data_IF_345916986674
#
_entry.id   IF_345916986674
#
_cell.length_a   1.000
_cell.length_b   1.000
_cell.length_c   1.000
_cell.angle_alpha   90.00
_cell.angle_beta   90.00
_cell.angle_gamma   90.00
#
_symmetry.space_group_name_H-M   'P 1'
#
loop_
_entity.id
_entity.type
_entity.pdbx_description
1 polymer ?
#
# COMPACT_ATOMS: atom_id res chain seq x y z
N UNK A 1 -16.46 -64.80 3.68
CA UNK A 1 -16.99 -66.49 4.79
C UNK A 1 -15.95 -66.45 6.09
N UNK A 2 -16.84 -66.33 7.20
CA UNK A 2 -16.36 -67.03 8.47
C UNK A 2 -14.59 -66.53 8.78
N UNK A 3 -14.77 -65.64 10.22
CA UNK A 3 -14.64 -66.37 11.55
C UNK A 3 -13.46 -66.49 11.97
N UNK A 4 -12.68 -66.47 13.33
CA UNK A 4 -13.41 -65.56 14.53
C UNK A 4 -12.29 -65.84 15.73
N UNK A 5 -12.24 -65.12 16.62
CA UNK A 5 -12.21 -65.52 17.71
C UNK A 5 -11.05 -66.07 18.61
N UNK A 6 -10.61 -66.27 19.76
CA UNK A 6 -10.56 -65.10 21.07
C UNK A 6 -9.26 -66.00 21.85
N UNK A 7 -8.88 -65.08 23.13
CA UNK A 7 -9.08 -65.13 24.49
C UNK A 7 -7.44 -65.14 25.14
N UNK A 8 -7.91 -64.42 26.54
CA UNK A 8 -6.80 -64.75 27.67
C UNK A 8 -6.50 -62.93 28.25
N UNK A 9 -6.95 -63.00 29.15
CA UNK A 9 -7.55 -62.61 30.94
C UNK A 9 -6.11 -62.62 31.31
N UNK A 10 -5.98 -62.08 32.53
CA UNK A 10 -6.75 -61.41 33.45
C UNK A 10 -5.98 -60.06 33.92
N UNK A 11 -6.61 -58.75 35.31
CA UNK A 11 -6.80 -58.88 36.06
C UNK A 11 -7.48 -57.56 36.73
N UNK A 12 -8.09 -57.98 37.94
CA UNK A 12 -8.65 -56.71 38.49
C UNK A 12 -8.22 -55.91 39.30
N UNK A 13 -8.48 -54.54 39.41
CA UNK A 13 -8.47 -53.93 40.96
C UNK A 13 -9.12 -52.53 40.95
N UNK A 14 -10.39 -52.99 41.60
CA UNK A 14 -10.88 -51.88 42.37
C UNK A 14 -9.97 -50.28 42.83
N UNK A 15 -10.88 -49.68 42.68
CA UNK A 15 -10.14 -48.05 43.98
C UNK A 15 -10.76 -47.30 43.35
N UNK A 16 -11.96 -46.56 44.75
CA UNK A 16 -12.81 -45.48 45.21
C UNK A 16 -12.59 -43.97 45.20
N UNK A 17 -13.07 -43.29 44.43
CA UNK A 17 -13.50 -42.03 45.46
C UNK A 17 -14.01 -40.90 44.55
N UNK A 18 -14.90 -40.00 45.19
CA UNK A 18 -16.30 -39.26 44.52
C UNK A 18 -15.79 -37.45 44.24
N UNK A 19 -17.18 -37.32 43.53
CA UNK A 19 -17.38 -36.06 43.94
C UNK A 19 -16.70 -34.84 42.38
N UNK A 20 -17.37 -34.08 42.03
CA UNK A 20 -17.80 -32.46 41.85
C UNK A 20 -16.80 -31.75 41.01
N UNK A 21 -17.16 -31.01 40.05
CA UNK A 21 -16.18 -30.47 39.38
C UNK A 21 -16.62 -30.00 38.36
N UNK A 22 -17.85 -29.55 37.97
CA UNK A 22 -18.42 -28.31 36.82
C UNK A 22 -17.79 -27.19 36.65
N UNK A 23 -16.48 -27.37 35.74
CA UNK A 23 -15.51 -26.01 35.99
C UNK A 23 -16.16 -25.50 34.16
N UNK A 24 -16.99 -24.88 34.00
CA UNK A 24 -17.78 -23.91 33.14
C UNK A 24 -16.58 -23.11 33.09
N UNK A 25 -15.25 -23.26 32.18
CA UNK A 25 -14.45 -21.72 32.60
C UNK A 25 -14.89 -20.49 31.34
N UNK A 26 -14.92 -19.74 31.19
CA UNK A 26 -15.37 -18.50 29.75
C UNK A 26 -13.79 -18.38 29.52
N UNK A 27 -13.49 -18.80 27.67
CA UNK A 27 -12.69 -18.30 27.63
C UNK A 27 -12.89 -16.87 27.36
N UNK A 28 -11.35 -15.80 27.92
CA UNK A 28 -11.10 -14.91 28.30
C UNK A 28 -10.36 -14.15 26.61
N UNK A 29 -12.05 -13.53 26.51
CA UNK A 29 -11.87 -12.23 25.12
C UNK A 29 -10.52 -11.59 25.15
N UNK A 30 -9.44 -11.66 24.36
CA UNK A 30 -8.80 -10.72 24.69
C UNK A 30 -8.78 -9.39 24.67
N UNK A 31 -8.14 -8.27 24.96
CA UNK A 31 -9.20 -6.64 25.26
C UNK A 31 -8.64 -6.28 23.94
N UNK A 32 -9.36 -5.29 23.32
CA UNK A 32 -9.32 -4.46 22.31
C UNK A 32 -8.45 -3.41 22.08
N UNK A 33 -7.32 -4.16 20.99
CA UNK A 33 -6.38 -3.02 20.33
C UNK A 33 -7.05 -2.13 20.26
N UNK A 34 -6.38 -0.24 20.77
CA UNK A 34 -6.82 0.51 20.63
C UNK A 34 -6.17 0.94 19.12
N UNK A 35 -6.48 0.93 18.02
CA UNK A 35 -5.85 1.42 16.84
C UNK A 35 -5.40 2.84 16.83
N UNK A 36 -4.22 2.80 16.90
CA UNK A 36 -3.43 4.00 17.22
C UNK A 36 -3.37 4.85 15.72
N UNK A 37 -4.33 6.13 15.27
CA UNK A 37 -4.67 6.31 14.57
C UNK A 37 -3.26 7.11 14.09
N UNK A 38 -2.53 6.62 13.45
CA UNK A 38 -1.30 7.03 12.43
C UNK A 38 -1.80 8.74 12.26
N UNK A 39 -1.93 9.62 13.16
CA UNK A 39 -2.04 11.04 12.51
C UNK A 39 -0.64 11.49 11.41
N UNK A 40 -1.30 11.63 10.07
CA UNK A 40 -0.10 11.90 9.26
C UNK A 40 0.26 13.24 9.73
N UNK A 41 0.85 13.13 10.69
CA UNK A 41 1.58 14.49 11.24
C UNK A 41 2.96 14.90 10.28
N UNK A 42 2.42 15.23 9.22
CA UNK A 42 3.89 16.11 8.11
C UNK A 42 2.89 16.69 7.02
N UNK A 43 1.84 17.35 7.26
CA UNK A 43 1.01 18.47 6.75
C UNK A 43 1.26 20.13 7.00
N UNK A 44 2.50 20.61 6.37
CA UNK A 44 2.82 22.03 6.53
C UNK A 44 2.55 22.06 5.22
N UNK A 45 1.45 22.35 4.73
CA UNK A 45 1.48 22.61 2.88
C UNK A 45 0.22 23.77 2.59
N UNK A 46 -0.04 24.24 2.01
CA UNK A 46 -1.16 24.89 1.45
C UNK A 46 -1.40 24.25 0.31
N UNK A 47 -2.78 24.07 -0.06
CA UNK A 47 -3.74 23.62 -0.96
C UNK A 47 -3.12 23.97 -2.23
N UNK A 48 -2.27 22.58 -3.21
CA UNK A 48 -2.00 22.96 -4.49
C UNK A 48 -3.16 24.35 -5.25
N UNK A 49 -1.93 24.85 -6.32
CA UNK A 49 -2.95 25.79 -7.02
C UNK A 49 -2.58 25.54 -8.63
N UNK A 50 -1.77 25.12 -8.57
CA UNK A 50 -1.24 24.69 -10.14
C UNK A 50 -1.04 23.66 -10.84
N UNK A 51 -1.47 23.04 -11.89
CA UNK A 51 -1.86 21.95 -12.64
C UNK A 51 -1.15 21.28 -13.73
N UNK A 52 -0.31 22.25 -13.74
CA UNK A 52 0.90 22.41 -14.80
C UNK A 52 2.03 20.68 -14.69
N UNK A 53 2.37 19.91 -15.35
CA UNK A 53 3.24 19.37 -15.34
C UNK A 53 4.54 19.14 -13.97
N UNK A 54 4.89 18.14 -13.03
CA UNK A 54 5.83 18.36 -11.94
C UNK A 54 6.66 17.61 -12.91
N UNK A 55 8.24 18.18 -12.72
CA UNK A 55 9.53 17.11 -12.75
C UNK A 55 10.65 17.56 -11.98
N UNK A 56 11.67 16.18 -11.62
CA UNK A 56 13.04 16.33 -11.15
C UNK A 56 13.67 15.51 -11.40
N UNK A 57 14.94 15.40 -11.65
CA UNK A 57 15.96 14.46 -12.08
C UNK A 57 16.33 13.46 -10.69
N UNK A 58 16.63 12.18 -10.94
CA UNK A 58 17.24 11.17 -9.85
C UNK A 58 18.59 11.73 -9.67
N UNK A 59 18.95 11.38 -8.07
CA UNK A 59 20.48 11.45 -8.32
C UNK A 59 21.00 10.38 -9.33
N UNK A 60 22.65 10.39 -9.00
CA UNK A 60 23.65 9.73 -9.40
C UNK A 60 23.30 7.84 -8.76
N UNK A 61 23.32 7.37 -9.80
CA UNK A 61 23.45 5.34 -9.00
C UNK A 61 22.13 5.90 -8.00
N UNK A 62 20.93 6.39 -8.18
CA UNK A 62 19.59 6.13 -7.53
C UNK A 62 18.90 4.39 -7.86
N UNK A 63 18.87 3.97 -6.79
CA UNK A 63 18.35 2.42 -6.98
C UNK A 63 17.23 2.49 -5.87
N UNK A 64 16.08 2.85 -6.18
CA UNK A 64 14.70 3.19 -5.01
C UNK A 64 13.93 1.80 -5.43
N UNK A 65 12.48 1.50 -4.63
CA UNK A 65 12.23 0.60 -5.12
C UNK A 65 10.49 1.21 -3.83
N UNK A 66 9.68 1.13 -4.07
CA UNK A 66 8.03 1.59 -4.06
C UNK A 66 7.89 0.60 -2.52
N UNK A 67 8.01 0.66 -1.60
CA UNK A 67 7.81 -0.64 -0.38
C UNK A 67 6.28 -0.08 0.02
N UNK A 68 5.72 1.02 -0.03
CA UNK A 68 4.28 1.28 0.37
C UNK A 68 4.14 2.83 -0.18
N UNK A 69 2.19 2.36 -0.47
CA UNK A 69 1.81 3.48 -1.00
C UNK A 69 0.52 3.43 -0.08
N UNK A 70 0.62 4.71 -0.01
CA UNK A 70 -0.54 5.70 1.50
C UNK A 70 -1.02 6.66 1.13
N UNK A 71 -2.46 6.47 1.21
CA UNK A 71 -3.69 7.42 1.00
C UNK A 71 -4.09 8.61 2.55
N UNK A 72 -4.38 9.46 2.41
CA UNK A 72 -4.81 10.14 3.43
C UNK A 72 -5.31 11.95 3.04
N UNK A 73 -6.53 12.36 3.62
CA UNK A 73 -6.73 13.59 3.59
C UNK A 73 -6.26 14.95 4.29
N UNK A 74 -6.15 15.76 3.71
CA UNK A 74 -4.99 16.43 4.64
C UNK A 74 -6.58 17.91 4.05
N UNK A 75 -5.83 19.22 5.13
CA UNK A 75 -6.91 20.15 4.71
C UNK A 75 -6.49 20.69 3.40
N UNK A 76 -7.39 21.14 3.02
CA UNK A 76 -7.59 21.91 1.38
C UNK A 76 -6.89 20.86 -0.15
N UNK A 77 -6.60 19.49 0.31
CA UNK A 77 -5.90 18.33 -1.03
C UNK A 77 -6.01 17.07 0.15
N UNK A 78 -5.65 16.02 -0.79
CA UNK A 78 -5.68 14.56 -0.85
C UNK A 78 -4.16 14.23 -1.12
N UNK A 79 -3.72 13.03 0.02
CA UNK A 79 -2.32 13.11 -0.40
C UNK A 79 -1.81 11.69 -0.61
N UNK A 80 -1.24 11.62 -1.72
CA UNK A 80 -0.79 10.07 -1.87
C UNK A 80 0.73 9.98 -1.42
N UNK A 81 1.15 9.00 -0.99
CA UNK A 81 2.90 8.99 -0.54
C UNK A 81 2.89 7.59 -1.01
N UNK A 82 4.40 7.38 -1.92
CA UNK A 82 4.94 6.85 -2.06
C UNK A 82 6.44 6.29 -1.46
N UNK A 83 6.34 5.42 -0.47
CA UNK A 83 7.06 5.18 0.37
C UNK A 83 8.59 4.43 -0.12
N UNK A 84 9.43 5.25 0.01
CA UNK A 84 10.67 4.73 -0.79
C UNK A 84 11.91 3.69 0.13
N UNK A 85 12.41 2.58 -0.29
CA UNK A 85 13.73 2.55 0.08
C UNK A 85 14.63 2.10 -0.60
N UNK A 86 15.78 1.93 -0.70
CA UNK A 86 17.11 1.99 -1.50
C UNK A 86 17.94 2.85 -1.70
N UNK A 87 18.75 3.32 -2.25
CA UNK A 87 20.11 4.13 -2.44
C UNK A 87 19.32 4.90 -3.33
N UNK A 88 19.92 6.51 -3.08
CA UNK A 88 19.95 7.71 -3.92
C UNK A 88 18.85 8.51 -3.43
N UNK A 89 18.49 9.83 -4.23
CA UNK A 89 17.23 10.55 -4.20
C UNK A 89 15.98 9.98 -5.23
N UNK A 90 14.81 10.03 -5.01
CA UNK A 90 13.75 9.82 -6.69
C UNK A 90 13.94 11.13 -7.50
N UNK A 91 14.21 10.47 -8.74
CA UNK A 91 13.36 11.78 -9.45
C UNK A 91 12.43 11.62 -9.86
N UNK A 92 11.12 12.10 -10.62
CA UNK A 92 10.18 12.03 -10.97
C UNK A 92 9.61 12.90 -12.52
N UNK A 93 8.59 12.01 -13.25
CA UNK A 93 7.76 13.10 -14.04
C UNK A 93 6.29 12.97 -13.42
N UNK A 94 5.45 13.59 -13.69
CA UNK A 94 4.11 14.02 -12.93
C UNK A 94 3.36 14.48 -13.95
N UNK A 95 2.48 14.14 -14.56
CA UNK A 95 1.06 15.33 -15.09
C UNK A 95 0.28 14.11 -16.17
N UNK A 96 -1.35 15.00 -16.21
CA UNK A 96 -2.24 14.21 -16.55
C UNK A 96 -2.17 14.41 -17.73
N UNK A 97 -3.06 12.38 -17.88
CA UNK A 97 -3.15 12.01 -19.24
C UNK A 97 -4.70 11.81 -19.55
N UNK A 98 -4.47 11.45 -21.23
CA UNK A 98 -5.87 11.33 -21.51
C UNK A 98 -6.51 9.56 -21.36
N UNK A 99 -5.30 8.75 -21.18
CA UNK A 99 -5.05 7.31 -20.75
C UNK A 99 -3.98 6.93 -20.39
N UNK A 100 -4.10 6.46 -19.14
CA UNK A 100 -3.09 5.08 -18.61
C UNK A 100 -2.71 3.71 -19.52
N UNK A 101 -1.62 3.88 -20.04
CA UNK A 101 -1.01 2.66 -21.13
C UNK A 101 0.01 2.68 -20.35
N UNK A 102 0.87 1.32 -19.82
CA UNK A 102 1.49 0.34 -19.44
C UNK A 102 3.27 0.72 -20.63
N UNK A 103 4.30 0.89 -20.07
CA UNK A 103 5.40 1.02 -20.60
C UNK A 103 5.64 -0.43 -20.31
N UNK A 104 6.59 -0.34 -21.50
CA UNK A 104 7.25 -1.73 -22.19
C UNK A 104 6.14 -2.71 -22.96
N UNK A 105 4.87 -2.66 -22.55
CA UNK A 105 3.86 -3.34 -22.79
C UNK A 105 3.12 -3.31 -23.61
N UNK A 106 2.30 -1.74 -24.05
CA UNK A 106 1.50 -0.99 -24.34
C UNK A 106 0.16 -1.26 -23.92
N UNK A 107 -0.28 -2.33 -23.06
CA UNK A 107 -1.40 -2.56 -22.57
C UNK A 107 -2.37 -1.22 -21.65
N UNK A 108 -3.62 -0.74 -21.62
CA UNK A 108 -3.98 -0.49 -21.07
C UNK A 108 -4.53 -0.41 -19.66
N UNK A 109 -4.52 0.59 -18.83
CA UNK A 109 -4.94 0.03 -17.73
C UNK A 109 -6.48 1.12 -17.34
N UNK A 110 -7.42 0.34 -16.75
CA UNK A 110 -8.95 0.47 -16.65
C UNK A 110 -8.47 1.52 -15.12
N UNK A 111 -8.52 2.90 -15.06
CA UNK A 111 -8.16 3.58 -14.20
C UNK A 111 -9.62 4.67 -13.63
N UNK A 112 -10.19 4.37 -12.56
CA UNK A 112 -11.23 4.78 -11.73
C UNK A 112 -10.71 6.51 -12.04
N UNK A 113 -12.07 6.88 -11.74
CA UNK A 113 -12.36 8.52 -11.34
C UNK A 113 -12.50 9.55 -13.01
N UNK A 114 -12.60 11.17 -12.85
CA UNK A 114 -12.75 11.60 -13.83
C UNK A 114 -11.47 12.14 -14.39
N UNK A 115 -10.09 11.96 -13.73
CA UNK A 115 -9.17 12.26 -14.47
C UNK A 115 -7.90 11.21 -13.60
N UNK A 116 -6.30 11.21 -15.30
CA UNK A 116 -5.54 10.07 -14.54
C UNK A 116 -4.48 11.17 -14.58
N UNK A 117 -3.83 10.88 -12.99
CA UNK A 117 -2.20 11.28 -12.92
C UNK A 117 -1.41 10.49 -13.17
N UNK A 118 -0.71 10.90 -14.23
CA UNK A 118 0.63 9.60 -14.29
C UNK A 118 1.83 10.18 -13.72
N UNK A 119 1.99 9.12 -12.48
CA UNK A 119 3.36 9.49 -11.45
C UNK A 119 4.67 8.61 -12.17
N UNK A 120 4.99 9.00 -12.48
CA UNK A 120 6.69 8.18 -13.14
C UNK A 120 7.80 8.63 -12.25
N UNK A 121 8.37 7.49 -11.56
CA UNK A 121 9.24 7.76 -9.93
C UNK A 121 10.60 7.26 -11.21
N UNK A 122 11.31 8.01 -11.47
CA UNK A 122 13.32 7.75 -11.68
C UNK A 122 13.55 7.09 -11.13
N UNK A 123 15.21 6.96 -11.59
CA UNK A 123 15.81 5.45 -10.43
C UNK A 123 15.03 4.50 -9.86
N UNK A 124 14.38 3.72 -10.37
CA UNK A 124 13.91 2.69 -9.26
C UNK A 124 14.70 1.69 -9.70
N UNK A 125 15.15 1.02 -9.12
CA UNK A 125 15.72 -0.09 -9.13
C UNK A 125 14.84 -1.57 -9.61
N UNK A 126 15.68 -2.44 -10.63
CA UNK A 126 15.20 -3.46 -11.42
C UNK A 126 14.18 -4.13 -10.06
N UNK A 127 13.35 -4.99 -9.92
CA UNK A 127 12.99 -6.16 -9.09
C UNK A 127 13.76 -7.43 -8.49
N UNK A 128 14.66 -7.57 -9.91
CA UNK A 128 15.19 -8.77 -9.05
C UNK A 128 16.86 -8.28 -8.56
N UNK A 129 16.88 -6.89 -9.05
CA UNK A 129 18.68 -6.07 -8.50
C UNK A 129 18.10 -5.94 -7.16
N UNK A 130 16.83 -5.17 -6.57
CA UNK A 130 16.30 -4.69 -5.55
C UNK A 130 16.91 -5.82 -4.14
N UNK A 131 17.21 -5.69 -3.06
CA UNK A 131 17.45 -6.67 -1.57
C UNK A 131 15.66 -6.01 -0.82
N UNK A 132 14.98 -4.81 -1.70
CA UNK A 132 13.91 -4.63 -0.78
C UNK A 132 12.89 -4.88 -1.75
N UNK A 133 11.70 -5.53 -0.55
CA UNK A 133 10.54 -5.78 -1.19
C UNK A 133 9.55 -5.25 -1.58
N UNK A 134 9.15 -5.02 -2.68
CA UNK A 134 8.48 -4.11 -3.90
C UNK A 134 7.00 -4.06 -2.90
N UNK A 135 6.30 -2.98 -3.18
CA UNK A 135 4.60 -2.71 -2.43
C UNK A 135 4.16 -3.74 -2.98
N UNK A 136 3.82 -4.72 -2.08
CA UNK A 136 2.60 -5.57 -2.09
C UNK A 136 1.46 -5.48 -1.54
N UNK A 137 0.79 -4.11 -1.65
CA UNK A 137 -0.48 -3.88 -0.98
C UNK A 137 -1.43 -4.26 -1.93
N UNK A 138 -3.32 -3.43 -1.37
CA UNK A 138 -4.26 -3.58 -2.85
C UNK A 138 -3.27 -2.76 -3.55
N UNK A 139 -4.20 -3.49 -5.11
CA UNK A 139 -4.04 -2.77 -6.77
C UNK A 139 -5.34 -2.93 -6.98
N UNK A 140 -6.31 -1.45 -7.21
CA UNK A 140 -5.38 -0.10 -6.60
C UNK A 140 -5.59 -0.50 -5.19
N UNK A 141 -4.30 0.40 -4.35
CA UNK A 141 -4.63 1.20 -3.35
C UNK A 141 -5.75 2.38 -3.15
N UNK A 142 -6.82 2.47 -1.94
CA UNK A 142 -7.62 3.23 -1.60
C UNK A 142 -7.65 3.90 -0.22
N UNK A 143 -8.32 4.70 -0.09
CA UNK A 143 -8.76 5.04 1.24
C UNK A 143 -10.34 6.14 1.03
N UNK A 144 -11.10 5.47 1.70
CA UNK A 144 -12.32 6.21 1.90
C UNK A 144 -12.37 7.69 3.08
N UNK A 145 -11.00 7.42 3.21
CA UNK A 145 -11.28 8.77 4.02
C UNK A 145 -10.92 10.09 3.20
N UNK A 146 -10.09 9.68 2.36
CA UNK A 146 -9.64 10.76 1.02
C UNK A 146 -10.43 10.70 -0.11
N UNK A 147 -11.67 10.87 -0.45
CA UNK A 147 -12.72 10.45 -1.58
C UNK A 147 -12.25 11.90 -2.57
N UNK A 148 -10.90 12.52 -2.84
CA UNK A 148 -10.76 12.91 -4.02
C UNK A 148 -9.91 11.86 -4.74
N UNK A 149 -9.05 10.94 -4.47
CA UNK A 149 -8.72 9.67 -5.28
C UNK A 149 -9.47 8.58 -5.00
N UNK A 150 -9.91 8.19 -6.60
CA UNK A 150 -10.67 7.47 -7.02
C UNK A 150 -9.79 5.82 -6.39
N UNK A 151 -8.30 5.83 -6.62
CA UNK A 151 -7.53 4.97 -6.82
C UNK A 151 -6.05 4.95 -7.11
N UNK A 152 -5.32 4.50 -6.54
CA UNK A 152 -3.52 4.28 -7.36
C UNK A 152 -3.32 3.16 -7.39
N UNK A 153 -3.08 3.19 -9.04
CA UNK A 153 -2.86 1.87 -9.41
C UNK A 153 -1.53 1.68 -9.95
N UNK A 154 -0.89 0.80 -9.87
CA UNK A 154 0.88 0.47 -9.45
C UNK A 154 0.79 -0.75 -10.74
N UNK A 155 2.25 -0.14 -11.88
CA UNK A 155 2.70 -0.89 -13.08
C UNK A 155 3.67 -1.45 -12.66
N UNK A 156 4.25 -2.03 -13.71
CA UNK A 156 5.96 -2.76 -13.75
C UNK A 156 6.83 -1.47 -13.47
N UNK A 157 8.18 -2.06 -13.09
CA UNK A 157 9.09 -1.20 -13.40
C UNK A 157 9.95 -1.45 -14.89
N UNK A 158 10.15 -0.46 -15.69
CA UNK A 158 10.81 -0.22 -17.18
C UNK A 158 11.51 0.89 -16.74
N UNK A 159 12.73 0.23 -17.87
CA UNK A 159 13.94 1.43 -17.74
C UNK A 159 14.22 2.04 -16.42
N UNK A 160 14.29 1.53 -15.64
CA UNK A 160 14.66 2.34 -14.38
C UNK A 160 13.83 2.94 -13.67
N UNK A 161 12.31 2.99 -14.17
CA UNK A 161 11.33 4.25 -13.93
C UNK A 161 10.07 3.27 -13.13
N UNK A 162 9.70 3.36 -12.07
CA UNK A 162 7.92 3.21 -11.51
C UNK A 162 7.07 3.57 -12.39
N UNK A 163 6.46 3.30 -13.21
CA UNK A 163 5.24 4.18 -13.49
C UNK A 163 3.68 3.57 -12.41
N UNK A 164 3.16 4.63 -11.82
CA UNK A 164 1.70 4.73 -11.53
C UNK A 164 0.69 5.62 -12.05
N UNK A 165 -0.54 4.73 -11.93
CA UNK A 165 -1.72 5.99 -12.11
C UNK A 165 -2.43 6.45 -10.77
N UNK A 166 -2.72 7.78 -10.46
CA UNK A 166 -4.24 8.36 -9.79
C UNK A 166 -5.00 8.60 -10.24
N UNK A 167 -5.87 7.72 -10.18
CA UNK A 167 -7.31 8.04 -10.33
C UNK A 167 -8.18 8.83 -9.62
N UNK A 168 -8.69 10.25 -10.01
CA UNK A 168 -8.71 11.50 -8.89
C UNK A 168 -10.27 12.12 -9.67
N UNK A 169 -10.74 12.14 -8.65
CA UNK A 169 -12.57 12.40 -8.47
C UNK A 169 -12.82 13.64 -9.15
N UNK A 170 -12.32 14.35 -10.08
CA UNK A 170 -12.17 15.74 -10.15
C UNK A 170 -11.48 16.50 -11.22
N UNK A 171 -11.96 16.90 -12.90
CA UNK A 171 -11.18 17.74 -13.75
C UNK A 171 -10.31 18.16 -13.51
N UNK A 172 -8.92 17.38 -13.67
CA UNK A 172 -7.25 17.89 -13.33
C UNK A 172 -7.55 18.88 -12.57
N UNK A 173 -7.25 18.63 -11.17
CA UNK A 173 -7.27 19.61 -10.46
C UNK A 173 -5.55 20.36 -10.32
N UNK A 174 -5.37 20.97 -9.04
CA UNK A 174 -3.79 21.41 -9.06
C UNK A 174 -3.04 20.47 -8.24
N UNK A 175 -1.80 20.13 -8.64
CA UNK A 175 -1.38 19.15 -7.71
C UNK A 175 -0.33 19.83 -7.54
N UNK A 176 0.92 19.08 -6.47
CA UNK A 176 2.41 19.28 -6.23
C UNK A 176 3.17 17.88 -6.16
N UNK A 177 4.25 18.21 -6.00
CA UNK A 177 5.29 16.73 -6.23
C UNK A 177 6.11 17.00 -5.52
N UNK A 178 6.53 16.56 -3.71
CA UNK A 178 7.98 17.22 -3.10
C UNK A 178 8.24 15.47 -2.85
N UNK A 179 9.44 15.35 -3.18
CA UNK A 179 10.38 14.17 -2.00
C UNK A 179 11.23 14.55 -1.05
N UNK A 180 11.06 13.54 -0.10
CA UNK A 180 11.05 13.87 1.63
C UNK A 180 12.20 12.50 1.51
N UNK A 181 12.98 13.39 2.70
CA UNK A 181 14.22 12.18 2.79
C UNK A 181 14.28 11.69 4.30
N UNK A 182 14.90 9.98 4.77
CA UNK A 182 14.84 9.94 5.93
C UNK A 182 13.60 9.73 6.34
N UNK A 183 12.66 8.49 5.98
CA UNK A 183 13.19 7.73 4.86
C UNK A 183 12.78 8.18 3.39
N UNK A 184 13.27 8.24 2.28
CA UNK A 184 12.68 8.71 1.23
C UNK A 184 11.06 8.35 0.78
N UNK A 185 10.37 9.48 0.20
CA UNK A 185 9.37 9.58 0.04
C UNK A 185 8.96 10.04 -1.61
N UNK A 186 8.43 10.07 -1.79
CA UNK A 186 7.44 11.07 -2.64
C UNK A 186 6.16 11.07 -2.45
N UNK A 187 6.02 12.41 -2.48
CA UNK A 187 4.49 12.82 -1.87
C UNK A 187 3.83 13.82 -3.25
N UNK A 188 2.73 13.05 -3.25
CA UNK A 188 2.13 13.84 -4.35
C UNK A 188 0.68 14.14 -3.36
N UNK A 189 0.59 15.76 -3.49
CA UNK A 189 -1.21 16.67 -3.27
C UNK A 189 -1.86 17.01 -4.43
N UNK A 190 -2.82 16.57 -3.95
CA UNK A 190 -4.12 16.71 -4.92
C UNK A 190 -5.00 17.66 -4.51
N UNK A 191 -5.29 18.89 -4.86
CA UNK A 191 -6.43 19.88 -4.30
C UNK A 191 -7.71 19.17 -4.30
N UNK A 192 -8.44 19.36 -3.49
CA UNK A 192 -9.84 18.89 -3.21
C UNK A 192 -10.36 20.25 -3.40
N UNK A 193 -11.65 20.16 -4.29
CA UNK A 193 -12.64 21.22 -4.08
C UNK A 193 -13.72 20.88 -3.07
#
# INVERSE_FOLDING_TARGET
MRNALVFGLVAAAALTLPGCGTDDTPAASPPPTTSTTSTFADATGEAPTDSSPKSAEASAGAALTVTDIRIGRQPGFDRVVFALAGTGTPGWQVDYTDRAVQDGSGKTVDVAGDSILEVRILGSAYPFDSPVPAYSGPDPATDPSAPGIAGVYKTLVFEGTTQSFIGVEADRPPFTVTALTNPPRLVVDIAVQ
#
